data_IF_568897312755
#
_entry.id   IF_568897312755
#
_cell.length_a   1.000
_cell.length_b   1.000
_cell.length_c   1.000
_cell.angle_alpha   90.00
_cell.angle_beta   90.00
_cell.angle_gamma   90.00
#
_symmetry.space_group_name_H-M   'P 1'
#
loop_
_entity.id
_entity.type
_entity.pdbx_description
1 polymer ?
#
# COMPACT_ATOMS: atom_id res chain seq x y z
N UNK A 1 7.63 4.76 14.66
CA UNK A 1 7.09 5.06 13.81
C UNK A 1 6.27 5.75 13.82
N UNK A 2 5.39 6.40 14.39
CA UNK A 2 4.26 7.69 14.16
C UNK A 2 4.89 9.04 13.23
N UNK A 3 5.80 9.31 14.19
CA UNK A 3 6.88 10.65 13.91
C UNK A 3 6.83 10.80 11.94
N UNK A 4 7.34 9.40 11.62
CA UNK A 4 8.03 9.58 10.48
C UNK A 4 6.37 9.21 9.48
N UNK A 5 5.27 8.99 9.79
CA UNK A 5 4.03 8.99 9.15
C UNK A 5 3.24 10.47 9.11
N UNK A 6 3.48 11.02 9.94
CA UNK A 6 2.87 12.48 10.13
C UNK A 6 4.12 13.05 9.47
N UNK A 7 5.13 12.93 9.25
CA UNK A 7 5.96 14.09 8.27
C UNK A 7 5.78 13.76 6.92
N UNK A 8 5.49 12.53 6.36
CA UNK A 8 5.31 12.34 5.20
C UNK A 8 4.26 12.95 4.82
N UNK A 9 2.62 12.78 5.65
CA UNK A 9 1.46 13.46 5.69
C UNK A 9 1.29 14.67 5.19
N UNK A 10 2.28 15.42 6.55
CA UNK A 10 2.14 16.64 6.15
C UNK A 10 3.02 17.42 5.03
N UNK A 11 3.83 17.05 4.43
CA UNK A 11 4.75 17.04 3.09
C UNK A 11 3.79 16.74 1.76
N UNK A 12 2.62 15.31 1.98
CA UNK A 12 2.02 15.27 1.24
C UNK A 12 0.93 16.27 0.70
N UNK A 13 0.67 16.25 1.92
CA UNK A 13 -1.10 17.49 2.29
C UNK A 13 -0.80 18.50 2.16
N UNK A 14 0.53 19.17 2.38
CA UNK A 14 0.74 20.42 2.41
C UNK A 14 1.17 20.60 1.23
N UNK A 15 2.26 21.32 0.80
CA UNK A 15 2.83 21.61 -0.51
C UNK A 15 2.33 20.77 -1.62
N UNK A 16 2.30 19.30 -1.41
CA UNK A 16 2.26 18.14 -3.20
C UNK A 16 1.08 18.46 -3.35
N UNK A 17 -0.48 18.10 -2.54
CA UNK A 17 -1.55 18.65 -2.46
C UNK A 17 -2.43 20.20 -2.71
N UNK A 18 -2.41 20.46 -1.45
CA UNK A 18 -2.51 22.25 -1.92
C UNK A 18 -1.65 22.96 -3.14
N UNK A 19 -0.38 22.31 -3.30
CA UNK A 19 -0.02 23.39 -4.06
C UNK A 19 -0.90 22.52 -5.44
N UNK A 20 -1.12 21.14 -6.12
CA UNK A 20 -1.75 20.74 -6.92
C UNK A 20 -3.17 21.13 -7.35
N UNK A 21 -3.74 21.67 -5.80
CA UNK A 21 -5.15 21.66 -6.05
C UNK A 21 -4.97 23.43 -6.28
N UNK A 22 -4.06 23.93 -5.90
CA UNK A 22 -3.79 25.65 -6.25
C UNK A 22 -3.54 25.84 -7.85
N UNK A 23 -2.71 25.33 -8.15
CA UNK A 23 -1.85 25.54 -9.13
C UNK A 23 -1.63 24.38 -10.32
N UNK A 24 -2.16 23.16 -10.23
CA UNK A 24 -2.32 22.22 -11.44
C UNK A 24 -0.76 21.57 -11.24
N UNK A 25 0.14 21.55 -10.07
CA UNK A 25 1.36 21.52 -10.20
C UNK A 25 1.85 21.23 -8.69
N UNK A 26 2.55 19.90 -8.01
CA UNK A 26 3.24 20.06 -6.95
C UNK A 26 4.02 20.89 -6.70
N UNK A 27 4.13 21.71 -5.81
CA UNK A 27 4.89 22.98 -5.15
C UNK A 27 6.29 22.29 -4.54
N UNK A 28 7.63 22.28 -4.91
CA UNK A 28 8.83 22.20 -4.23
C UNK A 28 8.82 23.12 -2.96
N UNK A 29 9.19 21.84 -1.71
CA UNK A 29 9.37 22.05 -0.03
C UNK A 29 9.70 23.43 -0.13
N UNK A 30 10.51 23.88 -0.99
CA UNK A 30 11.35 25.22 -0.75
C UNK A 30 10.50 26.33 -1.34
N UNK A 31 9.35 26.03 -1.98
CA UNK A 31 8.46 27.48 -2.86
C UNK A 31 7.04 27.22 -1.41
N UNK A 32 7.41 26.45 -0.30
CA UNK A 32 6.01 26.11 0.71
C UNK A 32 5.55 27.39 1.44
N UNK A 33 4.55 27.93 1.42
CA UNK A 33 3.73 29.23 2.19
C UNK A 33 3.47 28.64 3.92
N UNK A 34 3.32 29.88 4.45
CA UNK A 34 2.80 29.86 5.87
C UNK A 34 0.83 28.69 5.79
N UNK A 35 0.54 28.65 4.90
CA UNK A 35 -0.94 28.19 4.31
C UNK A 35 -0.45 26.74 4.38
N UNK A 36 -0.19 26.06 3.88
CA UNK A 36 0.74 25.05 3.49
C UNK A 36 1.25 24.32 4.81
N UNK A 37 2.27 24.98 5.59
CA UNK A 37 2.39 24.66 6.57
C UNK A 37 1.34 24.82 7.86
N UNK A 38 0.06 25.45 7.78
CA UNK A 38 -0.59 25.13 8.40
C UNK A 38 -1.40 23.49 7.96
N UNK A 39 -2.27 23.79 6.77
CA UNK A 39 -3.09 22.82 6.61
C UNK A 39 -1.90 21.12 6.84
N UNK A 40 -0.42 21.39 6.97
CA UNK A 40 0.07 20.48 7.02
C UNK A 40 -0.01 20.00 9.01
N UNK A 41 -0.28 21.14 9.62
CA UNK A 41 -0.15 20.72 10.92
C UNK A 41 -1.80 19.56 11.27
N UNK A 42 -2.76 21.02 10.50
CA UNK A 42 -4.34 20.11 10.85
C UNK A 42 -4.00 18.44 10.57
N UNK A 43 -3.96 18.00 9.03
CA UNK A 43 -3.48 17.17 8.60
C UNK A 43 -2.75 15.92 9.94
N UNK A 44 -2.14 16.46 10.25
CA UNK A 44 -1.11 15.57 11.64
C UNK A 44 -2.62 14.97 12.48
N UNK A 45 -3.00 16.69 13.10
CA UNK A 45 -4.07 16.52 13.92
C UNK A 45 -5.05 15.03 13.79
N UNK A 46 -5.97 15.46 12.17
CA UNK A 46 -6.90 14.58 11.80
C UNK A 46 -6.37 13.31 11.60
N UNK A 47 -4.88 12.99 11.19
CA UNK A 47 -4.49 11.33 11.04
C UNK A 47 -4.22 10.57 12.01
N UNK A 48 -3.69 11.82 13.27
CA UNK A 48 -3.18 11.24 14.85
C UNK A 48 -4.96 10.98 15.28
N UNK A 49 -6.17 12.08 15.29
CA UNK A 49 -7.06 11.22 15.66
C UNK A 49 -7.93 10.20 15.20
N UNK A 50 -7.56 9.81 14.15
CA UNK A 50 -7.85 9.17 13.12
C UNK A 50 -7.29 7.83 13.85
N UNK A 51 -6.17 7.61 13.84
CA UNK A 51 -5.29 6.41 13.63
C UNK A 51 -5.21 6.22 15.37
N UNK A 52 -5.90 6.92 16.33
CA UNK A 52 -5.92 7.05 17.60
C UNK A 52 -7.36 5.89 17.94
N UNK A 53 -8.20 6.21 16.79
CA UNK A 53 -9.59 5.64 17.40
C UNK A 53 -9.82 3.97 17.00
N UNK A 54 -9.18 3.39 16.09
CA UNK A 54 -8.92 1.93 16.47
C UNK A 54 -8.24 1.29 17.55
N UNK A 55 -7.32 1.85 18.09
CA UNK A 55 -6.39 1.74 19.29
C UNK A 55 -7.26 1.40 20.45
N UNK A 56 -8.67 2.27 20.59
CA UNK A 56 -9.85 2.34 21.87
C UNK A 56 -10.78 0.73 21.05
N UNK A 57 -10.52 0.25 20.43
CA UNK A 57 -11.44 -1.12 19.94
C UNK A 57 -10.77 -2.17 20.34
N UNK A 58 -9.46 -2.20 20.77
CA UNK A 58 -8.83 -3.47 20.95
C UNK A 58 -8.09 -4.10 20.23
N UNK A 59 -7.32 -5.47 20.38
CA UNK A 59 -6.31 -6.08 19.45
C UNK A 59 -6.72 -6.37 18.42
N UNK A 60 -7.90 -6.38 18.24
CA UNK A 60 -8.46 -6.58 16.18
C UNK A 60 -7.59 -5.50 15.74
N UNK A 61 -7.55 -4.43 15.99
CA UNK A 61 -6.69 -3.18 15.49
C UNK A 61 -5.48 -3.48 14.68
N UNK A 62 -4.87 -4.32 15.50
CA UNK A 62 -3.51 -4.67 14.97
C UNK A 62 -3.41 -5.88 13.43
N UNK A 63 -4.51 -6.42 13.55
CA UNK A 63 -4.98 -7.11 12.51
C UNK A 63 -5.54 -6.45 11.13
N UNK A 64 -5.40 -5.00 10.87
CA UNK A 64 -5.64 -4.32 10.38
C UNK A 64 -4.34 -3.71 9.31
N UNK A 65 -3.26 -3.93 10.31
CA UNK A 65 -2.11 -3.33 9.99
C UNK A 65 -1.47 -4.43 8.92
N UNK A 66 -1.82 -6.06 9.48
CA UNK A 66 -1.46 -7.00 8.77
C UNK A 66 -2.06 -6.77 7.26
N UNK A 67 -3.40 -6.33 7.29
CA UNK A 67 -4.26 -6.28 6.10
C UNK A 67 -3.85 -5.84 5.04
N UNK A 68 -3.09 -4.13 5.64
CA UNK A 68 -2.59 -3.27 4.68
C UNK A 68 -1.30 -3.77 4.40
N UNK A 69 -0.19 -4.24 5.66
CA UNK A 69 0.74 -4.72 5.19
C UNK A 69 0.64 -5.76 3.82
N UNK A 70 -0.15 -6.52 3.56
CA UNK A 70 -0.55 -7.29 2.60
C UNK A 70 -0.44 -6.62 1.33
N UNK A 71 -1.57 -5.62 0.80
CA UNK A 71 -1.49 -4.62 0.23
C UNK A 71 0.06 -3.96 -0.16
N UNK A 72 1.16 -3.65 0.47
CA UNK A 72 2.55 -3.89 0.59
C UNK A 72 3.26 -4.41 0.08
N UNK A 73 3.06 -5.51 -0.55
CA UNK A 73 3.88 -6.85 -0.41
C UNK A 73 3.90 -7.09 -1.81
N UNK A 74 2.79 -6.13 -2.82
CA UNK A 74 3.12 -5.93 -4.23
C UNK A 74 3.81 -4.88 -4.85
N UNK A 75 4.16 -4.03 -3.92
CA UNK A 75 4.87 -2.71 -3.95
C UNK A 75 6.32 -2.69 -3.79
N UNK A 76 6.59 -2.98 -2.31
CA UNK A 76 7.95 -2.94 -1.84
C UNK A 76 9.19 -4.15 -3.07
N UNK A 77 8.90 -5.04 -2.66
CA UNK A 77 10.13 -6.29 -3.24
C UNK A 77 9.86 -6.10 -4.78
N UNK A 78 8.86 -5.59 -5.65
CA UNK A 78 9.23 -5.66 -6.98
C UNK A 78 9.42 -3.99 -7.49
N UNK A 79 8.79 -3.24 -7.00
CA UNK A 79 9.59 -1.73 -7.75
C UNK A 79 11.00 -1.60 -6.20
N UNK A 80 11.15 -2.01 -5.71
CA UNK A 80 12.92 -2.12 -5.19
C UNK A 80 13.84 -2.84 -6.12
N UNK A 81 13.36 -3.60 -6.66
CA UNK A 81 14.02 -4.34 -7.69
C UNK A 81 13.86 -3.73 -9.23
N UNK A 82 13.13 -2.77 -9.42
CA UNK A 82 12.80 -1.71 -10.93
C UNK A 82 13.77 -0.97 -10.49
N UNK A 83 14.35 -0.75 -9.09
CA UNK A 83 15.34 0.37 -9.39
C UNK A 83 16.54 -0.39 -9.82
N UNK A 84 16.88 -1.33 -9.97
CA UNK A 84 18.26 -2.31 -10.80
C UNK A 84 18.03 -1.88 -12.49
N UNK A 85 17.19 -1.61 -12.79
CA UNK A 85 16.30 -1.76 -14.20
C UNK A 85 16.50 -0.71 -15.00
N UNK A 86 16.90 -0.21 -15.77
CA UNK A 86 16.94 1.17 -16.60
C UNK A 86 15.86 0.53 -17.91
N UNK A 87 14.91 1.43 -18.66
CA UNK A 87 14.49 1.45 -19.38
C UNK A 87 12.89 0.18 -19.65
N UNK A 88 12.06 0.24 -18.25
CA UNK A 88 10.89 -0.64 -18.00
C UNK A 88 10.11 0.32 -17.97
N UNK A 89 8.66 -0.18 -18.36
CA UNK A 89 7.60 0.40 -19.15
C UNK A 89 6.72 0.23 -17.76
N UNK A 90 6.10 1.64 -17.67
CA UNK A 90 5.26 1.83 -16.45
C UNK A 90 4.03 0.64 -15.94
N UNK A 91 3.80 -0.24 -17.10
CA UNK A 91 3.00 -1.53 -16.66
C UNK A 91 3.70 -2.39 -15.80
N UNK A 92 5.07 -2.48 -15.88
CA UNK A 92 6.19 -3.22 -14.81
C UNK A 92 5.50 -2.99 -13.29
N UNK A 93 5.04 -1.82 -13.13
CA UNK A 93 4.38 -0.96 -11.88
C UNK A 93 3.24 -1.21 -11.68
N UNK A 94 2.38 -0.90 -12.48
CA UNK A 94 0.88 -0.92 -12.51
C UNK A 94 0.50 -2.66 -11.87
N UNK A 95 0.91 -3.45 -12.82
CA UNK A 95 0.26 -4.71 -12.85
C UNK A 95 0.61 -5.52 -11.60
N UNK A 96 1.97 -5.72 -10.82
CA UNK A 96 2.15 -6.23 -9.57
C UNK A 96 1.38 -5.26 -8.26
N UNK A 97 1.15 -3.68 -8.58
CA UNK A 97 0.78 -3.15 -7.54
C UNK A 97 -0.88 -3.41 -7.48
N UNK A 98 -1.62 -3.46 -8.44
CA UNK A 98 -3.21 -3.73 -8.52
C UNK A 98 -2.97 -5.18 -8.40
N UNK A 99 -2.45 -5.97 -8.41
CA UNK A 99 -2.67 -7.50 -8.03
C UNK A 99 -2.71 -7.66 -6.71
N UNK A 100 -1.14 -6.64 -6.06
CA UNK A 100 -1.67 -6.69 -4.53
C UNK A 100 -2.40 -6.19 -4.21
N UNK A 101 -3.17 -4.61 -4.43
CA UNK A 101 -4.38 -3.89 -3.92
C UNK A 101 -5.15 -5.07 -4.01
N UNK A 102 -6.11 -6.09 -4.83
CA UNK A 102 -6.76 -6.57 -5.23
C UNK A 102 -7.10 -7.87 -4.34
N UNK A 103 -5.57 -7.98 -3.89
CA UNK A 103 -5.50 -9.66 -2.54
C UNK A 103 -5.38 -9.17 -1.87
N UNK A 104 -5.28 -8.01 -1.08
CA UNK A 104 -5.42 -7.40 -0.34
C UNK A 104 -6.85 -6.95 0.09
N UNK A 105 -7.66 -6.66 -0.69
CA UNK A 105 -8.97 -6.44 -0.56
C UNK A 105 -9.61 -7.93 -0.22
N UNK A 106 -9.46 -8.87 -1.20
CA UNK A 106 -10.24 -10.58 -0.78
C UNK A 106 -10.16 -10.85 0.61
N UNK A 107 -8.24 -10.14 0.97
CA UNK A 107 -8.14 -10.85 2.18
C UNK A 107 -9.28 -10.17 3.32
N UNK A 108 -9.06 -8.67 3.02
CA UNK A 108 -10.35 -8.15 4.02
C UNK A 108 -11.27 -8.54 3.75
N UNK A 109 -12.24 -8.57 2.74
CA UNK A 109 -13.80 -9.15 2.53
C UNK A 109 -14.02 -10.65 3.06
N UNK A 110 -13.15 -11.54 3.28
CA UNK A 110 -12.75 -12.82 3.84
C UNK A 110 -12.55 -12.62 5.19
N UNK A 111 -12.29 -11.82 5.77
CA UNK A 111 -12.29 -11.39 7.22
C UNK A 111 -13.47 -11.38 7.47
N UNK A 112 -14.22 -9.83 7.17
CA UNK A 112 -15.52 -9.52 7.41
C UNK A 112 -16.39 -10.18 7.39
N UNK A 113 -17.84 -10.07 8.26
CA UNK A 113 -18.88 -10.62 8.50
C UNK A 113 -19.52 -10.92 7.77
N UNK A 114 -19.56 -9.60 6.17
CA UNK A 114 -21.19 -9.43 5.73
C UNK A 114 -20.62 -10.47 4.37
N UNK A 115 -19.05 -10.66 4.00
CA UNK A 115 -18.77 -11.72 2.76
C UNK A 115 -17.48 -12.69 3.24
N UNK A 116 -17.45 -13.09 4.18
CA UNK A 116 -16.77 -14.39 4.46
C UNK A 116 -17.55 -15.57 4.36
N UNK A 117 -18.77 -15.77 3.49
CA UNK A 117 -19.64 -16.97 3.26
C UNK A 117 -19.43 -17.11 1.94
N UNK A 118 -19.14 -15.80 1.53
CA UNK A 118 -18.50 -16.46 -0.20
C UNK A 118 -16.95 -16.45 -1.21
N UNK A 119 -16.32 -15.44 0.07
CA UNK A 119 -15.16 -15.85 -0.28
C UNK A 119 -13.93 -16.62 1.09
N UNK A 120 -13.66 -18.26 0.15
CA UNK A 120 -13.15 -18.74 1.56
C UNK A 120 -11.61 -18.58 1.05
N UNK A 121 -10.75 -18.59 1.86
CA UNK A 121 -9.48 -18.31 1.65
C UNK A 121 -8.68 -19.60 2.33
N UNK A 122 -9.26 -20.25 3.25
CA UNK A 122 -8.82 -21.22 4.29
C UNK A 122 -8.30 -22.18 3.48
N UNK A 123 -8.32 -22.42 2.13
CA UNK A 123 -7.36 -23.48 1.30
C UNK A 123 -6.14 -22.91 0.89
N UNK A 124 -5.33 -22.15 1.33
CA UNK A 124 -4.24 -21.69 0.87
C UNK A 124 -3.51 -21.22 2.80
N UNK A 125 -3.91 -21.91 3.66
CA UNK A 125 -3.54 -21.92 5.23
C UNK A 125 -2.44 -22.68 5.32
N UNK A 126 -1.27 -22.23 5.36
CA UNK A 126 0.01 -22.71 5.89
C UNK A 126 0.41 -22.75 7.03
N UNK A 127 0.32 -24.15 7.90
CA UNK A 127 0.96 -24.29 9.01
C UNK A 127 -0.44 -24.57 9.76
N UNK A 128 0.17 -24.43 10.99
CA UNK A 128 -0.64 -25.19 12.34
C UNK A 128 -1.52 -23.86 13.16
N UNK A 129 -2.08 -22.71 13.27
CA UNK A 129 -1.92 -21.74 14.06
C UNK A 129 -3.12 -20.43 14.07
N UNK A 130 -3.43 -19.57 14.78
CA UNK A 130 -4.63 -18.94 13.95
C UNK A 130 -4.03 -17.47 13.17
N UNK A 131 -3.04 -17.56 12.87
CA UNK A 131 -2.53 -16.79 11.84
C UNK A 131 -2.13 -17.34 10.60
N UNK A 132 -2.35 -18.48 10.54
CA UNK A 132 -2.51 -19.62 9.08
C UNK A 132 -2.81 -19.42 7.66
N UNK A 133 -3.87 -18.78 7.64
CA UNK A 133 -4.24 -18.38 6.59
C UNK A 133 -4.21 -16.74 6.05
N UNK A 134 -3.44 -15.93 7.40
CA UNK A 134 -2.74 -14.80 6.94
C UNK A 134 -0.90 -15.15 6.70
N UNK A 135 -0.32 -16.26 6.82
CA UNK A 135 0.90 -16.76 6.35
C UNK A 135 0.85 -16.85 5.47
N UNK A 136 -0.04 -17.54 4.30
CA UNK A 136 -0.51 -18.46 3.23
C UNK A 136 -0.51 -17.39 2.33
N UNK A 137 -1.68 -16.50 2.56
CA UNK A 137 -2.47 -15.64 1.69
C UNK A 137 -0.79 -14.46 1.73
N UNK A 138 -0.21 -14.47 2.12
CA UNK A 138 1.11 -13.45 2.14
C UNK A 138 2.08 -14.28 1.26
N UNK A 139 2.20 -15.17 1.23
CA UNK A 139 3.35 -16.27 0.76
C UNK A 139 2.90 -15.92 -0.98
N UNK A 140 1.62 -16.72 -0.63
CA UNK A 140 1.08 -16.81 -2.54
C UNK A 140 0.93 -15.36 -3.22
N UNK A 141 0.86 -14.18 -2.22
CA UNK A 141 0.33 -12.66 -2.64
C UNK A 141 2.03 -12.32 -3.18
N UNK A 142 2.54 -12.36 -2.41
CA UNK A 142 4.36 -12.56 -2.68
C UNK A 142 4.78 -13.36 -3.90
N UNK A 143 4.47 -14.30 -4.29
CA UNK A 143 4.32 -15.27 -5.30
C UNK A 143 4.03 -14.40 -6.73
N UNK A 144 2.98 -14.61 -6.60
CA UNK A 144 2.21 -14.02 -7.45
C UNK A 144 2.45 -12.39 -8.49
N UNK A 145 3.09 -11.49 -7.55
CA UNK A 145 3.25 -9.74 -7.18
C UNK A 145 4.49 -10.30 -8.14
N UNK A 146 5.66 -11.21 -7.88
CA UNK A 146 6.65 -11.50 -8.61
C UNK A 146 6.61 -11.99 -10.00
N UNK A 147 5.67 -13.33 -9.89
CA UNK A 147 5.53 -13.32 -11.45
C UNK A 147 5.03 -12.87 -12.18
N UNK A 148 4.23 -11.87 -12.04
CA UNK A 148 3.67 -10.42 -12.97
C UNK A 148 4.33 -9.57 -12.90
N UNK A 149 5.69 -9.23 -12.07
CA UNK A 149 6.70 -8.38 -12.09
C UNK A 149 7.32 -8.92 -13.20
N UNK A 150 7.70 -9.90 -13.06
CA UNK A 150 8.86 -10.44 -14.34
C UNK A 150 8.08 -10.79 -15.72
N UNK A 151 6.84 -11.23 -15.41
CA UNK A 151 6.00 -11.62 -16.91
C UNK A 151 6.36 -10.09 -17.60
N UNK A 152 5.38 -9.51 -16.81
CA UNK A 152 5.71 -7.88 -17.44
C UNK A 152 7.11 -6.92 -17.71
N UNK A 153 8.16 -7.31 -17.08
CA UNK A 153 9.35 -7.35 -17.37
C UNK A 153 10.14 -7.72 -18.64
N UNK A 154 9.57 -8.95 -18.62
CA UNK A 154 10.27 -10.38 -19.92
C UNK A 154 9.56 -9.74 -21.41
N UNK A 155 8.22 -9.16 -21.06
CA UNK A 155 7.22 -8.83 -22.52
C UNK A 155 8.00 -7.36 -22.84
N UNK A 156 8.59 -6.69 -21.77
CA UNK A 156 9.46 -5.52 -21.87
C UNK A 156 11.00 -5.70 -22.69
N UNK A 157 11.30 -6.86 -22.46
CA UNK A 157 12.65 -7.33 -23.56
C UNK A 157 12.46 -7.59 -24.54
N UNK A 158 11.31 -8.35 -24.55
CA UNK A 158 10.96 -8.95 -26.17
C UNK A 158 10.83 -7.86 -27.40
N UNK A 159 9.75 -6.66 -26.20
CA UNK A 159 9.90 -5.64 -27.85
C UNK A 159 10.31 -4.52 -28.34
N UNK A 160 12.17 -4.45 -27.31
CA UNK A 160 13.18 -4.04 -27.27
C UNK A 160 14.16 -4.62 -28.66
N UNK A 161 14.20 -5.71 -28.82
CA UNK A 161 14.95 -6.79 -29.89
C UNK A 161 13.89 -6.65 -31.50
#
# INVERSE_FOLDING_TARGET
MLTCSTFVASKLFGPEFVGVLQTGRPHPPSAAKPLHALVGRIMIVVVAVAGTVPLLQGPAALDATTISGTMIMGLGPPVWFLTFITGYRPLVFHLPFWAGVALGIVLQLSTAPCCKSYINVGSWAIGQGGYNSLLGFNVVGVAVCWTLALLALAENWQRSL
#
